data_IF_223710493778
#
_entry.id   IF_223710493778
#
_cell.length_a   1.000
_cell.length_b   1.000
_cell.length_c   1.000
_cell.angle_alpha   90.00
_cell.angle_beta   90.00
_cell.angle_gamma   90.00
#
_symmetry.space_group_name_H-M   'P 1'
#
loop_
_entity.id
_entity.type
_entity.pdbx_description
1 polymer ?
#
# COMPACT_ATOMS: atom_id res chain seq x y z
N UNK A 1 10.22 -8.27 -25.70
CA UNK A 1 9.60 -8.00 -24.48
C UNK A 1 10.26 -6.67 -24.18
N UNK A 2 9.43 -6.00 -23.11
CA UNK A 2 10.16 -4.92 -22.67
C UNK A 2 10.45 -5.07 -21.56
N UNK A 3 12.32 -4.76 -21.51
CA UNK A 3 13.07 -5.11 -20.52
C UNK A 3 12.54 -4.14 -19.43
N UNK A 4 12.12 -2.90 -19.29
CA UNK A 4 11.39 -2.46 -17.71
C UNK A 4 10.07 -2.78 -17.09
N UNK A 5 9.58 -3.44 -18.45
CA UNK A 5 7.97 -4.06 -17.73
C UNK A 5 8.63 -5.16 -17.14
N UNK A 6 9.68 -5.98 -17.84
CA UNK A 6 10.04 -7.63 -17.07
C UNK A 6 10.77 -6.72 -15.55
N UNK A 7 11.43 -5.58 -15.48
CA UNK A 7 11.80 -5.26 -14.38
C UNK A 7 10.50 -5.30 -12.96
N UNK A 8 9.86 -4.08 -13.40
CA UNK A 8 8.68 -3.70 -12.50
C UNK A 8 7.66 -4.95 -12.28
N UNK A 9 7.76 -5.84 -13.04
CA UNK A 9 6.94 -7.25 -12.62
C UNK A 9 7.70 -8.61 -11.56
N UNK A 10 8.99 -8.18 -12.40
CA UNK A 10 9.81 -8.75 -10.48
C UNK A 10 9.93 -7.86 -9.68
N UNK A 11 10.09 -6.62 -9.81
CA UNK A 11 10.52 -5.71 -8.47
C UNK A 11 8.77 -5.48 -7.76
N UNK A 12 7.52 -5.68 -8.37
CA UNK A 12 6.04 -6.15 -7.69
C UNK A 12 5.69 -7.38 -7.30
N UNK A 13 6.51 -8.10 -8.02
CA UNK A 13 6.11 -9.74 -7.11
C UNK A 13 7.26 -9.64 -5.67
N UNK A 14 8.45 -9.02 -5.86
CA UNK A 14 9.38 -9.09 -5.00
C UNK A 14 8.98 -8.45 -3.97
N UNK A 15 8.17 -7.05 -4.04
CA UNK A 15 7.76 -5.78 -2.88
C UNK A 15 6.92 -6.74 -2.36
N UNK A 16 5.88 -6.98 -2.75
CA UNK A 16 4.36 -7.59 -2.70
C UNK A 16 4.57 -9.00 -2.06
N UNK A 17 5.47 -9.85 -1.85
CA UNK A 17 5.76 -10.88 -1.15
C UNK A 17 6.36 -10.45 0.52
N UNK A 18 7.01 -9.45 0.05
CA UNK A 18 8.01 -9.04 1.75
C UNK A 18 6.57 -8.16 2.51
N UNK A 19 5.85 -8.05 1.71
CA UNK A 19 4.74 -7.01 2.37
C UNK A 19 3.87 -7.71 3.03
N UNK A 20 3.19 -9.04 2.15
CA UNK A 20 2.66 -10.28 2.82
C UNK A 20 3.12 -10.92 3.80
N UNK A 21 4.84 -11.19 3.87
CA UNK A 21 5.20 -11.80 5.53
C UNK A 21 4.78 -10.85 6.38
N UNK A 22 5.16 -9.48 6.23
CA UNK A 22 4.07 -8.74 7.54
C UNK A 22 2.20 -9.12 7.74
N UNK A 23 1.48 -9.65 6.85
CA UNK A 23 0.39 -10.12 6.97
C UNK A 23 0.29 -10.53 8.31
N UNK A 24 -0.77 -10.18 8.79
CA UNK A 24 -1.58 -10.71 10.38
C UNK A 24 -0.43 -10.22 11.69
N UNK A 25 0.71 -9.61 11.34
CA UNK A 25 1.34 -8.51 12.08
C UNK A 25 1.51 -6.86 12.07
N UNK A 26 1.80 -6.41 10.95
CA UNK A 26 2.06 -4.82 11.07
C UNK A 26 0.58 -4.35 10.14
N UNK A 27 -0.53 -5.01 9.28
CA UNK A 27 -1.39 -5.52 8.91
C UNK A 27 -2.07 -6.29 8.77
N UNK A 28 -3.41 -6.29 8.35
CA UNK A 28 -4.54 -7.30 8.13
C UNK A 28 -3.83 -8.43 7.21
N UNK A 29 -3.63 -7.67 5.91
CA UNK A 29 -3.58 -8.13 4.67
C UNK A 29 -2.86 -7.18 3.45
N UNK A 30 -2.20 -7.38 2.89
CA UNK A 30 -1.53 -6.32 1.33
C UNK A 30 -1.73 -7.33 0.14
N UNK A 31 -2.60 -6.27 -0.56
CA UNK A 31 -2.40 -6.64 -1.80
C UNK A 31 -1.66 -5.47 -3.14
N UNK A 32 -1.53 -5.78 -4.29
CA UNK A 32 -0.79 -5.12 -4.76
C UNK A 32 -1.05 -5.71 -6.86
N UNK A 33 -0.86 -4.61 -7.33
CA UNK A 33 -0.63 -4.80 -9.12
C UNK A 33 0.27 -4.67 -9.38
N UNK A 34 0.50 -4.70 -10.69
CA UNK A 34 1.33 -3.41 -12.09
C UNK A 34 0.56 -2.72 -13.04
N UNK A 35 0.13 -1.46 -12.56
CA UNK A 35 -0.63 -0.79 -13.79
C UNK A 35 0.34 -0.21 -15.27
N UNK A 36 0.90 -1.00 -15.69
CA UNK A 36 2.17 -0.32 -16.62
C UNK A 36 0.99 0.90 -17.92
N UNK A 37 -0.49 0.89 -17.69
CA UNK A 37 -1.06 1.93 -18.59
C UNK A 37 -0.66 3.58 -17.70
N UNK A 38 -0.47 3.27 -16.38
CA UNK A 38 -0.21 4.18 -15.52
C UNK A 38 1.00 4.47 -15.12
N UNK A 39 2.26 3.05 -15.59
CA UNK A 39 3.43 3.56 -14.91
C UNK A 39 3.50 3.66 -13.23
N UNK A 40 2.57 3.05 -12.64
CA UNK A 40 2.37 2.33 -11.14
C UNK A 40 2.68 1.28 -10.61
N UNK A 41 2.98 0.69 -9.81
CA UNK A 41 3.13 -0.42 -8.70
C UNK A 41 2.39 0.15 -7.03
N UNK A 42 0.79 -0.14 -7.67
CA UNK A 42 -0.01 0.07 -6.36
C UNK A 42 0.01 -0.87 -5.29
N UNK A 43 0.05 -0.76 -4.15
CA UNK A 43 -0.58 -1.53 -3.42
C UNK A 43 -1.29 -1.13 -2.39
N UNK A 44 -2.33 -2.24 -1.81
CA UNK A 44 -3.37 -1.74 -1.11
C UNK A 44 -2.98 -2.10 0.14
N UNK A 45 -3.02 -1.91 1.60
CA UNK A 45 -3.03 -1.99 2.48
C UNK A 45 -4.06 -2.30 3.55
N UNK A 46 -4.82 -3.24 4.32
CA UNK A 46 -6.11 -2.92 4.73
C UNK A 46 -5.29 -3.24 6.69
N UNK A 47 -5.22 -2.62 6.64
CA UNK A 47 -4.80 -2.30 8.45
C UNK A 47 -5.30 -2.96 9.45
N UNK A 48 -5.37 -3.12 10.59
CA UNK A 48 -6.42 -3.14 11.83
C UNK A 48 -7.19 -2.57 12.31
N UNK A 49 -8.09 -2.52 13.04
CA UNK A 49 -9.16 -1.23 13.52
C UNK A 49 -8.01 -0.43 14.68
N UNK A 50 -6.94 -0.93 15.19
CA UNK A 50 -5.76 -0.22 15.99
C UNK A 50 -4.51 -0.16 15.50
N UNK A 51 -4.78 -0.45 14.43
CA UNK A 51 -3.01 0.10 13.80
C UNK A 51 -2.65 1.53 13.95
N UNK A 52 -1.31 1.78 14.29
CA UNK A 52 -0.87 3.01 13.87
C UNK A 52 -0.23 2.98 12.80
N UNK A 53 -0.60 3.80 11.96
CA UNK A 53 -0.56 3.96 10.36
C UNK A 53 0.86 4.70 10.17
N UNK A 54 1.34 5.14 11.43
CA UNK A 54 2.75 5.97 11.17
C UNK A 54 3.75 4.41 10.80
N UNK A 55 3.66 3.87 11.78
CA UNK A 55 4.49 3.02 12.06
C UNK A 55 4.31 1.17 10.57
N UNK A 56 3.12 1.78 10.40
CA UNK A 56 2.68 0.34 9.40
C UNK A 56 3.54 1.07 8.06
N UNK A 57 3.66 2.52 7.59
CA UNK A 57 4.11 3.35 6.48
C UNK A 57 5.44 3.22 6.75
N UNK A 58 6.25 3.67 8.11
CA UNK A 58 7.19 3.27 8.23
C UNK A 58 8.13 1.68 7.57
N UNK A 59 7.50 0.63 7.81
CA UNK A 59 7.25 -0.57 7.25
C UNK A 59 7.40 -0.67 6.03
N UNK A 60 6.42 -0.02 5.53
CA UNK A 60 6.11 -0.34 3.74
C UNK A 60 7.51 0.43 3.47
N UNK A 61 7.41 1.59 3.62
CA UNK A 61 8.55 2.39 3.68
C UNK A 61 10.01 1.23 3.44
N UNK A 62 10.40 0.94 4.60
CA UNK A 62 11.22 0.19 4.52
C UNK A 62 11.87 -0.94 3.53
N UNK A 63 10.45 -1.55 2.73
CA UNK A 63 10.20 -2.67 1.73
C UNK A 63 10.46 -1.84 0.52
N UNK A 64 9.88 -0.72 0.07
CA UNK A 64 10.07 -0.47 -1.37
C UNK A 64 10.36 0.76 -1.62
N UNK A 65 11.40 1.36 -0.51
CA UNK A 65 12.47 2.64 -0.72
C UNK A 65 13.63 1.66 -1.55
N UNK A 66 14.70 0.88 -1.62
CA UNK A 66 15.31 0.09 -2.02
C UNK A 66 15.01 -0.01 -3.77
N UNK A 67 14.07 -0.05 -4.47
CA UNK A 67 13.83 -0.07 -5.31
C UNK A 67 13.21 1.07 -6.07
N UNK A 68 13.35 2.56 -5.43
CA UNK A 68 12.91 3.72 -6.28
C UNK A 68 13.36 4.25 -7.46
N UNK A 69 15.44 3.76 -7.02
CA UNK A 69 15.90 4.05 -7.75
C UNK A 69 16.18 3.28 -9.20
N UNK A 70 15.78 1.80 -9.08
CA UNK A 70 15.67 0.74 -9.94
C UNK A 70 14.17 1.12 -11.03
N UNK A 71 13.52 1.53 -10.83
CA UNK A 71 12.41 1.52 -11.80
C UNK A 71 11.85 3.39 -12.31
N UNK A 72 12.68 3.86 -13.40
CA UNK A 72 13.11 5.14 -13.71
C UNK A 72 11.37 5.67 -14.51
N UNK A 73 11.05 4.64 -14.70
CA UNK A 73 9.56 5.02 -15.29
C UNK A 73 8.36 4.05 -14.25
N UNK A 74 8.04 3.82 -13.19
CA UNK A 74 7.41 3.42 -12.23
C UNK A 74 7.32 3.80 -10.74
N UNK A 75 6.12 4.45 -10.79
CA UNK A 75 6.05 4.99 -9.11
C UNK A 75 5.85 3.31 -8.48
N UNK A 76 5.80 3.89 -7.00
CA UNK A 76 5.00 3.07 -6.29
C UNK A 76 3.86 3.85 -5.37
N UNK A 77 2.85 3.09 -5.39
CA UNK A 77 1.53 4.17 -4.71
C UNK A 77 1.23 2.95 -4.04
N UNK A 78 0.65 3.73 -2.91
CA UNK A 78 -0.04 2.53 -1.55
C UNK A 78 -1.45 3.82 -0.86
N UNK A 79 -2.48 2.61 -0.83
CA UNK A 79 -3.26 3.07 -0.14
C UNK A 79 -3.85 2.36 1.24
N UNK A 80 -3.76 3.16 2.54
CA UNK A 80 -4.19 2.46 3.43
C UNK A 80 -6.26 2.44 3.63
N UNK A 81 -6.11 1.47 3.98
CA UNK A 81 -7.91 0.90 4.26
C UNK A 81 -8.40 0.31 5.51
N UNK A 82 -9.43 0.69 6.24
CA UNK A 82 -9.92 -0.08 7.82
C UNK A 82 -11.31 -0.71 6.72
N UNK A 83 -11.79 -1.91 7.07
CA UNK A 83 -12.84 -2.12 7.13
C UNK A 83 -13.89 -2.53 8.09
N UNK A 84 -14.75 -1.28 8.49
CA UNK A 84 -15.72 -1.34 9.67
C UNK A 84 -17.10 -1.54 9.83
N UNK A 85 -17.82 -2.28 9.44
CA UNK A 85 -19.11 -2.68 10.09
C UNK A 85 -19.42 -2.56 8.56
N UNK A 86 -19.11 -2.98 7.63
CA UNK A 86 -18.87 -3.23 6.02
C UNK A 86 -18.56 -1.53 5.42
N UNK A 87 -18.33 -0.61 6.03
CA UNK A 87 -17.87 0.37 5.37
C UNK A 87 -16.42 0.41 5.32
N UNK A 88 -15.51 0.98 3.99
CA UNK A 88 -14.27 1.11 4.29
C UNK A 88 -14.32 2.56 4.54
N UNK A 89 -13.13 2.21 4.81
CA UNK A 89 -12.26 3.61 5.89
C UNK A 89 -11.46 4.34 5.28
N UNK A 90 -11.07 4.78 4.19
CA UNK A 90 -9.64 5.38 3.52
C UNK A 90 -9.24 6.12 4.78
N UNK A 91 -7.93 5.61 4.64
CA UNK A 91 -7.04 6.82 5.72
C UNK A 91 -5.87 7.43 4.88
N UNK A 92 -5.66 7.31 4.02
CA UNK A 92 -4.24 8.07 3.18
C UNK A 92 -4.02 7.33 1.92
N UNK A 93 -3.79 7.94 1.30
CA UNK A 93 -2.74 7.58 -0.16
C UNK A 93 -1.70 8.25 -0.23
N UNK A 94 -0.39 7.47 -0.95
CA UNK A 94 0.70 7.96 -1.60
C UNK A 94 0.57 7.92 -3.07
N UNK A 95 0.50 9.23 -3.95
CA UNK A 95 0.72 8.72 -5.22
C UNK A 95 1.97 8.50 -6.05
N UNK A 96 3.23 8.75 -5.27
CA UNK A 96 4.40 8.14 -6.02
C UNK A 96 5.38 8.13 -4.97
N UNK A 97 6.48 7.46 -5.25
CA UNK A 97 7.77 7.60 -4.46
C UNK A 97 8.39 8.71 -3.46
N UNK A 98 7.49 9.92 -4.04
CA UNK A 98 8.11 11.03 -2.95
C UNK A 98 7.14 11.27 -2.33
N UNK A 99 5.80 11.12 -2.24
CA UNK A 99 4.67 11.44 -1.00
C UNK A 99 5.20 9.85 -0.39
N UNK A 100 5.51 8.61 -0.43
CA UNK A 100 5.68 7.52 0.24
C UNK A 100 7.34 8.45 0.99
N UNK A 101 7.72 8.72 0.76
CA UNK A 101 9.15 9.06 1.25
C UNK A 101 8.79 10.52 1.92
N UNK A 102 8.29 11.34 1.98
CA UNK A 102 7.47 12.68 2.65
C UNK A 102 6.68 12.20 3.80
N UNK A 103 6.03 11.23 3.23
CA UNK A 103 5.13 10.57 4.75
C UNK A 103 6.10 10.18 5.58
N UNK A 104 6.83 9.79 5.38
CA UNK A 104 8.31 9.22 6.60
C UNK A 104 8.81 10.19 7.29
N UNK A 105 9.12 11.50 6.72
CA UNK A 105 9.61 12.83 6.95
C UNK A 105 8.74 13.63 7.76
N UNK A 106 7.47 13.49 7.32
CA UNK A 106 6.17 14.38 7.85
C UNK A 106 5.39 13.41 8.53
N UNK A 107 5.76 12.65 9.37
CA UNK A 107 4.25 11.28 9.98
C UNK A 107 3.29 11.78 10.87
N UNK A 108 3.25 13.14 11.14
CA UNK A 108 2.09 13.68 11.43
C UNK A 108 0.84 13.72 10.44
N UNK A 109 1.36 14.06 9.35
CA UNK A 109 0.39 14.39 8.16
C UNK A 109 -0.25 13.15 7.46
N UNK A 110 0.44 11.79 8.06
CA UNK A 110 -0.58 10.58 7.04
C UNK A 110 -1.40 9.99 8.14
N UNK A 111 -3.10 9.79 7.58
CA UNK A 111 -3.89 9.61 8.52
C UNK A 111 -4.68 10.54 9.03
N UNK A 112 -4.70 11.75 8.80
CA UNK A 112 -5.54 13.06 9.41
C UNK A 112 -6.56 13.20 9.08
N UNK A 113 -6.93 12.14 7.74
CA UNK A 113 -8.72 12.85 7.48
C UNK A 113 -8.89 11.32 7.10
N UNK A 114 -9.53 10.34 7.77
CA UNK A 114 -10.27 9.64 7.33
C UNK A 114 -11.45 10.06 6.60
N UNK A 115 -11.60 9.12 5.11
CA UNK A 115 -12.84 9.22 4.35
C UNK A 115 -13.59 7.78 4.74
N UNK A 116 -15.17 7.71 4.98
CA UNK A 116 -15.86 6.52 4.77
C UNK A 116 -16.33 6.32 4.08
N UNK A 117 -16.71 5.71 2.81
CA UNK A 117 -17.38 4.95 1.70
C UNK A 117 -17.87 3.78 1.77
N UNK A 118 -19.29 3.42 1.42
CA UNK A 118 -19.85 2.15 1.22
C UNK A 118 -18.33 1.28 0.46
N UNK A 119 -18.39 -0.07 0.91
CA UNK A 119 -17.32 -0.80 0.53
C UNK A 119 -18.00 -1.06 -0.66
N UNK A 120 -16.79 -1.08 -1.73
CA UNK A 120 -17.06 -1.14 -3.34
C UNK A 120 -16.91 -2.95 -3.04
N UNK A 121 -18.00 -3.50 -4.37
CA UNK A 121 -17.97 -4.92 -4.63
C UNK A 121 -16.80 -5.49 -5.13
N UNK A 122 -15.87 -5.09 -4.90
CA UNK A 122 -14.15 -5.32 -5.60
C UNK A 122 -13.23 -6.43 -4.19
N UNK A 123 -13.52 -7.19 -4.74
CA UNK A 123 -12.29 -8.69 -4.18
C UNK A 123 -10.77 -8.26 -3.51
N UNK A 124 -10.25 -6.80 -3.78
CA UNK A 124 -9.57 -6.38 -3.58
C UNK A 124 -8.47 -7.21 -2.11
N UNK A 125 -9.47 -7.58 -1.25
CA UNK A 125 -8.94 -8.44 0.38
C UNK A 125 -10.30 -9.51 0.57
N UNK A 126 -9.50 -10.50 0.51
CA UNK A 126 -10.08 -11.71 1.06
C UNK A 126 -10.33 -11.39 2.65
N UNK A 127 -10.31 -10.43 3.55
CA UNK A 127 -10.47 -9.85 4.65
C UNK A 127 -12.10 -9.45 4.61
N UNK A 128 -13.09 -9.53 5.32
CA UNK A 128 -14.20 -8.42 5.48
C UNK A 128 -14.19 -7.29 6.56
N UNK A 129 -12.98 -7.29 7.11
CA UNK A 129 -13.25 -6.57 8.76
C UNK A 129 -11.61 -6.42 8.57
N UNK A 130 -11.88 -5.56 9.42
CA UNK A 130 -10.24 -5.14 10.13
C UNK A 130 -10.17 -5.38 11.63
N UNK A 131 -10.63 -6.09 11.94
CA UNK A 131 -9.94 -6.71 13.59
C UNK A 131 -9.08 -7.78 13.64
N UNK A 132 -8.56 -7.63 14.88
CA UNK A 132 -7.18 -8.53 14.75
C UNK A 132 -7.63 -10.29 14.13
#
# INVERSE_FOLDING_TARGET
MNTELEVALRIRQETLEQLRQHDGREWKEAAGELHSQFHEIPSWILLFEDSDIKKCHEAFFHIVSPYFDQLPGYDFTVKYIKINDGEEIFLDFCADNEEILNAVRRPDRIGQRPIREPRADLDTFKSVDSRR
#
